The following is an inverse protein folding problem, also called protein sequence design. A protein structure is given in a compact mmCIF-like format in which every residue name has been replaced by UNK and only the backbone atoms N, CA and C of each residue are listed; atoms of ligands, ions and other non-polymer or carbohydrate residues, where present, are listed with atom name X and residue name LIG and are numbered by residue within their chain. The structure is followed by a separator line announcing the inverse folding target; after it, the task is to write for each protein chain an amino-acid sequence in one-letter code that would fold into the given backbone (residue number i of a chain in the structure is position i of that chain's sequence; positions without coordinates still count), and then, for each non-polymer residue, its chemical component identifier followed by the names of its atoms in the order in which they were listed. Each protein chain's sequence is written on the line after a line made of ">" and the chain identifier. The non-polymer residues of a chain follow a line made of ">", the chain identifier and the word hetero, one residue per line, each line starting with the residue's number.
data_IF_812289344827
#
_entry.id   IF_812289344827
#
_cell.length_a   1.000
_cell.length_b   1.000
_cell.length_c   1.000
_cell.angle_alpha   90.00
_cell.angle_beta   90.00
_cell.angle_gamma   90.00
#
_symmetry.space_group_name_H-M   'P 1'
#
loop_
_entity.id
_entity.type
_entity.pdbx_description
1 polymer ?
#
# COMPACT_ATOMS: atom_id res chain seq x y z
N UNK A 1 -10.44 -26.78 1.12
CA UNK A 1 -9.92 -25.93 0.78
C UNK A 1 -10.95 -24.87 1.00
N UNK A 2 -10.25 -23.48 1.89
CA UNK A 2 -11.16 -22.67 2.59
C UNK A 2 -11.88 -21.98 1.73
N UNK A 3 -13.39 -21.21 1.66
CA UNK A 3 -13.66 -20.20 0.89
C UNK A 3 -12.66 -19.13 0.32
N UNK A 4 -11.87 -18.48 1.24
CA UNK A 4 -11.48 -16.87 1.24
C UNK A 4 -10.13 -17.76 0.47
N UNK A 5 -9.68 -19.11 -0.14
CA UNK A 5 -8.50 -19.02 -1.16
C UNK A 5 -8.97 -19.03 -2.33
N UNK A 6 -10.04 -20.29 -2.57
CA UNK A 6 -10.90 -19.72 -3.83
C UNK A 6 -11.06 -18.81 -4.30
N UNK A 7 -11.30 -18.06 -3.06
CA UNK A 7 -12.01 -16.18 -3.74
C UNK A 7 -10.52 -15.80 -4.11
N UNK A 8 -9.69 -15.98 -3.16
CA UNK A 8 -8.23 -15.19 -4.05
C UNK A 8 -7.89 -15.67 -5.01
N UNK A 9 -7.41 -16.94 -5.17
CA UNK A 9 -7.17 -17.25 -6.78
C UNK A 9 -7.81 -16.85 -7.69
N UNK A 10 -9.28 -16.33 -7.77
CA UNK A 10 -10.17 -15.88 -8.67
C UNK A 10 -9.97 -14.66 -8.86
N UNK A 11 -10.05 -13.70 -7.91
CA UNK A 11 -9.56 -12.35 -8.13
C UNK A 11 -8.19 -11.86 -8.42
N UNK A 12 -7.15 -12.96 -8.57
CA UNK A 12 -6.19 -12.82 -8.60
C UNK A 12 -5.89 -13.12 -10.84
N UNK A 13 -6.73 -13.89 -10.78
CA UNK A 13 -7.13 -14.27 -12.22
C UNK A 13 -7.90 -12.87 -12.92
N UNK A 14 -9.11 -12.48 -12.18
CA UNK A 14 -9.54 -11.36 -13.01
C UNK A 14 -8.67 -10.26 -12.85
N UNK A 15 -7.99 -9.94 -11.64
CA UNK A 15 -6.99 -8.82 -12.03
C UNK A 15 -5.81 -8.59 -13.23
N UNK A 16 -5.28 -10.20 -13.06
CA UNK A 16 -4.31 -10.02 -14.20
C UNK A 16 -4.87 -9.77 -15.94
N UNK A 17 -5.87 -10.81 -15.77
CA UNK A 17 -6.71 -10.63 -17.39
C UNK A 17 -6.91 -8.99 -17.63
N UNK A 18 -7.36 -8.24 -16.22
CA UNK A 18 -7.87 -6.61 -16.66
C UNK A 18 -7.03 -5.87 -16.49
N UNK A 19 -5.65 -6.14 -15.88
CA UNK A 19 -5.26 -5.32 -15.48
C UNK A 19 -4.55 -4.46 -16.61
N UNK A 20 -4.17 -2.99 -16.38
CA UNK A 20 -4.02 -1.93 -17.35
C UNK A 20 -3.25 -1.05 -16.29
N UNK A 21 -1.70 -0.31 -16.72
CA UNK A 21 -1.02 0.78 -16.29
C UNK A 21 -2.29 1.83 -15.84
N UNK A 22 -1.85 2.26 -14.67
CA UNK A 22 -3.02 3.92 -14.19
C UNK A 22 -2.07 4.60 -14.73
N UNK A 23 -2.74 5.89 -14.85
CA UNK A 23 -1.85 7.35 -15.06
C UNK A 23 -1.57 8.24 -13.86
N UNK A 24 -0.93 8.80 -13.66
CA UNK A 24 -0.83 9.44 -12.38
C UNK A 24 -2.23 10.13 -11.55
N UNK A 25 -3.25 11.28 -13.33
CA UNK A 25 -4.26 11.62 -12.65
C UNK A 25 -5.54 10.19 -11.98
N UNK A 26 -5.04 9.01 -11.75
CA UNK A 26 -6.03 7.91 -11.18
C UNK A 26 -6.05 8.72 -10.07
N UNK A 27 -4.72 9.21 -9.26
CA UNK A 27 -4.69 9.60 -7.87
C UNK A 27 -5.41 11.44 -7.34
N UNK A 28 -6.08 11.85 -8.24
CA UNK A 28 -6.43 13.15 -8.11
C UNK A 28 -7.58 12.79 -7.18
N UNK A 29 -8.61 11.40 -7.07
CA UNK A 29 -9.23 11.62 -6.00
C UNK A 29 -9.13 11.87 -4.65
N UNK A 30 -7.69 10.92 -4.42
CA UNK A 30 -6.69 10.89 -3.15
C UNK A 30 -6.54 12.54 -2.87
N UNK A 31 -5.95 12.80 -3.93
CA UNK A 31 -5.50 14.35 -3.51
C UNK A 31 -6.05 15.11 -3.04
N UNK A 32 -7.52 15.55 -3.93
CA UNK A 32 -8.30 15.91 -3.43
C UNK A 32 -9.10 15.96 -1.79
N UNK A 33 -9.46 14.18 -1.55
CA UNK A 33 -9.54 14.26 -0.50
C UNK A 33 -8.13 14.64 1.03
N UNK A 34 -6.87 14.54 0.91
CA UNK A 34 -5.74 14.74 0.98
C UNK A 34 -5.90 16.56 1.88
N UNK A 35 -5.98 17.24 0.36
CA UNK A 35 -6.14 18.70 0.49
C UNK A 35 -7.24 18.74 1.02
N UNK A 36 -8.06 18.26 1.46
CA UNK A 36 -9.39 18.51 1.90
C UNK A 36 -8.96 18.39 3.97
N UNK A 37 -8.65 17.39 4.39
CA UNK A 37 -8.16 16.89 5.44
C UNK A 37 -7.01 17.55 6.23
N UNK A 38 -6.33 17.76 5.56
CA UNK A 38 -4.47 18.23 5.63
C UNK A 38 -4.03 19.36 4.85
N UNK A 39 -4.76 20.74 4.92
CA UNK A 39 -4.27 21.76 4.12
C UNK A 39 -3.04 22.32 4.14
N UNK A 40 -2.47 22.37 5.54
CA UNK A 40 -1.77 23.10 5.71
C UNK A 40 -0.24 22.16 6.40
N UNK A 41 -0.21 20.65 6.29
CA UNK A 41 0.96 19.78 6.79
C UNK A 41 1.10 18.97 5.64
N UNK A 42 2.69 18.54 5.84
CA UNK A 42 3.00 17.12 5.44
C UNK A 42 1.99 16.08 6.04
N UNK A 43 1.15 15.28 4.70
CA UNK A 43 0.95 13.67 5.27
C UNK A 43 1.83 12.83 5.33
N UNK A 44 1.58 11.55 5.95
CA UNK A 44 2.92 10.78 6.18
C UNK A 44 1.80 9.64 5.43
N UNK A 45 2.03 9.42 4.77
CA UNK A 45 1.42 8.57 3.46
C UNK A 45 1.72 7.12 3.48
N UNK A 46 1.03 5.62 4.12
CA UNK A 46 1.83 4.90 4.04
C UNK A 46 1.48 4.38 2.09
N UNK A 47 2.11 3.47 1.85
CA UNK A 47 2.04 2.90 0.62
C UNK A 47 2.47 1.28 0.64
N UNK A 48 2.35 0.98 -0.88
CA UNK A 48 3.16 -0.43 -0.81
C UNK A 48 3.47 -0.34 -2.45
N UNK A 49 4.72 -1.11 -2.53
CA UNK A 49 5.65 -0.98 -3.31
C UNK A 49 4.57 -2.14 -4.31
N UNK A 50 4.36 -1.72 -5.86
CA UNK A 50 3.49 -2.21 -6.83
C UNK A 50 3.71 -3.83 -6.56
N UNK A 51 3.52 -4.68 -7.15
CA UNK A 51 3.48 -6.35 -7.35
C UNK A 51 2.34 -7.04 -7.98
N UNK A 52 2.50 -8.31 -8.49
CA UNK A 52 1.60 -9.08 -9.08
C UNK A 52 0.31 -8.21 -9.43
N UNK A 53 0.13 -7.20 -10.65
CA UNK A 53 -0.47 -6.52 -11.14
C UNK A 53 -1.82 -5.51 -10.30
N UNK A 54 -0.96 -5.13 -9.35
CA UNK A 54 -1.61 -4.24 -8.39
C UNK A 54 -1.63 -3.11 -9.05
N UNK A 55 -2.22 -2.04 -8.61
CA UNK A 55 -2.04 -0.48 -9.05
C UNK A 55 -1.06 0.22 -8.48
N UNK A 56 -0.25 0.80 -9.63
CA UNK A 56 1.03 1.14 -9.61
C UNK A 56 0.92 2.75 -8.55
N UNK A 57 0.96 2.42 -7.56
CA UNK A 57 1.60 3.38 -6.22
C UNK A 57 2.53 4.17 -6.60
N UNK A 58 3.59 4.20 -7.36
CA UNK A 58 4.80 4.59 -7.74
C UNK A 58 4.22 5.96 -8.97
N UNK A 59 3.12 5.98 -9.48
CA UNK A 59 2.59 6.90 -10.30
C UNK A 59 2.18 8.61 -9.26
N UNK A 60 2.20 8.48 -8.00
CA UNK A 60 1.84 9.49 -6.79
C UNK A 60 3.54 10.00 -7.34
N UNK A 61 4.48 9.24 -7.51
CA UNK A 61 5.71 10.36 -7.74
C UNK A 61 5.62 11.25 -8.72
N UNK A 62 4.43 11.02 -9.59
CA UNK A 62 4.88 11.87 -11.00
C UNK A 62 3.88 12.87 -10.95
N UNK A 63 2.49 13.22 -9.84
CA UNK A 63 2.27 14.05 -9.30
C UNK A 63 2.95 15.62 -8.60
N UNK A 64 2.18 16.31 -8.84
CA UNK A 64 3.00 17.82 -8.61
C UNK A 64 2.83 17.60 -6.89
N UNK A 65 1.91 17.01 -6.39
CA UNK A 65 1.67 17.14 -5.05
C UNK A 65 2.44 15.93 -4.03
N UNK A 66 3.35 14.95 -4.72
CA UNK A 66 4.04 14.35 -4.11
C UNK A 66 5.09 14.96 -3.01
N UNK A 67 5.08 16.68 -2.96
CA UNK A 67 6.14 17.52 -1.98
C UNK A 67 5.50 17.60 -0.93
N UNK A 68 4.10 17.27 -0.55
CA UNK A 68 3.21 17.59 0.23
C UNK A 68 3.63 15.85 0.63
N UNK A 69 4.00 15.18 0.71
CA UNK A 69 4.02 13.94 1.14
C UNK A 69 5.04 13.21 1.50
N UNK A 70 5.01 12.32 2.77
CA UNK A 70 5.96 11.82 3.12
C UNK A 70 5.46 10.14 3.25
N UNK A 71 6.29 9.26 2.42
CA UNK A 71 5.74 8.17 1.57
C UNK A 71 6.74 6.85 2.68
N UNK A 72 5.59 6.25 3.31
CA UNK A 72 6.28 4.94 4.02
C UNK A 72 5.92 3.77 3.38
N UNK A 73 6.88 2.90 3.42
CA UNK A 73 6.75 1.33 2.98
C UNK A 73 6.72 0.20 3.94
N UNK A 74 5.92 -0.41 3.79
CA UNK A 74 5.75 -1.55 4.91
C UNK A 74 6.79 -2.14 5.40
N UNK A 75 7.52 -2.43 6.42
CA UNK A 75 9.00 -3.20 6.31
C UNK A 75 8.23 -4.59 7.52
N UNK A 76 8.27 -5.65 7.34
CA UNK A 76 8.03 -7.09 8.09
C UNK A 76 9.08 -7.47 8.77
N UNK A 77 8.32 -7.91 10.21
CA UNK A 77 9.19 -8.55 11.55
C UNK A 77 8.83 -9.64 11.44
N UNK A 78 10.28 -10.68 11.71
CA UNK A 78 10.15 -12.13 12.05
C UNK A 78 8.57 -12.77 12.83
N UNK A 79 8.51 -11.51 14.06
CA UNK A 79 7.07 -11.73 14.74
C UNK A 79 5.95 -11.50 14.05
N UNK A 80 5.65 -11.56 12.64
CA UNK A 80 5.00 -11.09 12.04
C UNK A 80 4.03 -9.73 12.10
N UNK A 81 5.01 -9.09 12.97
CA UNK A 81 4.33 -7.63 13.52
C UNK A 81 5.04 -6.59 11.92
N UNK A 82 3.99 -5.13 11.69
CA UNK A 82 4.36 -4.75 10.04
C UNK A 82 4.54 -3.34 11.28
N UNK A 83 5.87 -2.74 10.81
CA UNK A 83 6.02 -1.29 10.77
C UNK A 83 6.46 -0.71 9.29
N UNK A 84 6.23 0.88 9.52
CA UNK A 84 6.25 1.84 7.94
C UNK A 84 7.40 2.42 8.54
N UNK A 85 8.22 2.50 7.28
CA UNK A 85 9.28 3.04 7.11
C UNK A 85 9.44 4.35 6.10
N UNK A 86 10.33 5.28 6.35
CA UNK A 86 10.32 6.17 5.28
C UNK A 86 11.00 5.66 4.21
N UNK A 87 10.59 6.30 2.90
CA UNK A 87 11.19 5.67 1.72
C UNK A 87 11.08 6.69 1.00
N UNK A 88 11.85 6.75 -0.16
CA UNK A 88 12.18 8.09 -0.91
C UNK A 88 12.48 6.99 -2.29
N UNK A 89 11.69 7.77 -3.40
CA UNK A 89 11.81 7.32 -5.03
C UNK A 89 13.18 6.52 -5.38
N UNK A 90 14.18 6.77 -5.03
CA UNK A 90 15.55 6.22 -5.13
C UNK A 90 16.01 5.51 -4.15
N UNK A 91 15.92 5.32 -3.11
CA UNK A 91 15.97 4.51 -1.75
C UNK A 91 16.36 3.09 -2.49
N UNK A 92 17.14 2.58 -1.82
CA UNK A 92 17.70 0.69 -1.82
C UNK A 92 16.57 0.39 -1.08
N UNK A 93 16.19 -0.59 -2.31
CA UNK A 93 15.08 -1.23 -1.52
C UNK A 93 15.79 -3.32 -1.44
N UNK A 94 15.03 -3.85 -0.36
CA UNK A 94 15.91 -5.16 -0.61
C UNK A 94 14.64 -6.10 -0.60
N UNK A 95 14.28 -7.09 -0.82
CA UNK A 95 13.59 -8.48 -0.97
C UNK A 95 13.83 -8.87 0.45
N UNK A 96 12.18 -9.25 1.41
CA UNK A 96 12.62 -9.86 2.74
C UNK A 96 12.30 -11.47 2.31
N UNK A 97 12.34 -11.95 3.72
CA UNK A 97 11.59 -13.32 3.28
C UNK A 97 10.14 -13.68 2.54
N UNK A 98 9.02 -12.94 2.67
CA UNK A 98 7.97 -13.06 1.91
C UNK A 98 8.16 -12.80 0.55
N UNK A 99 9.10 -12.29 -0.29
CA UNK A 99 9.44 -11.96 -1.52
C UNK A 99 9.29 -10.77 -1.75
N UNK A 100 8.67 -9.79 -0.96
CA UNK A 100 8.43 -8.15 -1.19
C UNK A 100 9.36 -7.35 -0.78
N UNK A 101 9.18 -6.43 -1.96
CA UNK A 101 10.36 -5.30 -1.39
C UNK A 101 9.92 -4.42 -0.62
N UNK A 102 11.55 -3.88 0.50
CA UNK A 102 10.73 -3.08 1.54
C UNK A 102 12.16 -2.16 1.52
N UNK A 103 12.17 -1.23 2.43
CA UNK A 103 13.42 -0.50 2.69
C UNK A 103 14.57 -1.31 2.83
N UNK A 104 15.53 -1.13 2.61
CA UNK A 104 16.70 -1.53 2.86
C UNK A 104 17.22 -0.68 4.37
N UNK A 105 17.48 0.74 4.31
CA UNK A 105 17.75 1.76 5.41
C UNK A 105 16.48 1.79 6.00
N UNK A 106 16.58 1.63 7.35
CA UNK A 106 14.83 1.95 8.37
C UNK A 106 15.55 2.89 8.56
N UNK A 107 14.32 4.35 8.54
CA UNK A 107 13.97 5.26 9.66
C UNK A 107 13.79 5.14 10.68
N UNK A 108 13.08 6.20 11.88
CA UNK A 108 12.36 5.91 12.57
C UNK A 108 10.92 5.50 12.15
N UNK A 109 10.19 4.37 12.83
CA UNK A 109 9.00 3.77 12.05
C UNK A 109 7.92 4.76 13.01
N UNK A 110 6.80 4.90 12.15
CA UNK A 110 5.32 5.88 12.23
C UNK A 110 4.38 4.90 12.16
N UNK A 111 3.38 6.00 12.78
CA UNK A 111 2.15 5.61 12.55
C UNK A 111 1.56 6.15 10.84
N UNK A 112 1.10 5.99 10.11
CA UNK A 112 0.76 6.85 8.80
C UNK A 112 -0.68 7.62 9.23
N UNK A 113 -0.59 8.86 8.53
CA UNK A 113 -2.12 9.49 8.82
C UNK A 113 -3.12 9.13 7.55
N UNK A 114 -2.35 8.11 6.63
CA UNK A 114 -3.43 7.71 6.06
C UNK A 114 -2.38 6.20 5.16
N UNK A 115 -3.18 5.51 4.28
CA UNK A 115 -3.00 4.33 4.40
C UNK A 115 -3.41 3.88 3.26
N UNK A 116 -2.45 3.48 2.01
CA UNK A 116 -2.96 2.80 1.04
C UNK A 116 -2.87 1.12 1.54
N UNK A 117 -3.53 0.50 1.55
CA UNK A 117 -3.87 -0.71 1.42
C UNK A 117 -4.22 -1.81 0.19
N UNK A 118 -3.20 -2.53 -0.09
CA UNK A 118 -3.10 -3.79 -0.86
C UNK A 118 -4.25 -4.57 -0.87
N UNK A 119 -5.26 -4.76 -1.52
CA UNK A 119 -5.90 -6.00 -1.65
C UNK A 119 -6.50 -6.40 -3.04
N UNK A 120 -7.22 -7.36 -3.00
CA UNK A 120 -7.76 -8.74 -4.19
C UNK A 120 -8.93 -8.34 -4.43
N UNK A 121 -9.75 -7.80 -3.84
CA UNK A 121 -11.22 -7.26 -3.99
C UNK A 121 -12.06 -6.64 -2.63
N UNK A 122 -12.64 -6.11 -2.61
CA UNK A 122 -13.95 -5.60 -1.87
C UNK A 122 -15.12 -5.67 -1.78
N UNK A 123 -16.20 -6.08 -1.29
CA UNK A 123 -17.85 -5.86 -1.42
C UNK A 123 -18.19 -4.46 -0.80
N UNK A 124 -19.57 -4.61 -1.11
CA UNK A 124 -20.40 -3.81 -1.18
C UNK A 124 -20.43 -3.05 0.46
N UNK A 125 -20.02 -3.79 0.96
CA UNK A 125 -19.84 -3.31 2.71
C UNK A 125 -18.27 -2.64 2.92
N UNK A 126 -17.55 -2.76 2.07
CA UNK A 126 -16.34 -2.70 2.20
C UNK A 126 -14.97 -3.18 2.63
N UNK A 127 -15.93 -4.18 3.42
CA UNK A 127 -14.75 -5.51 3.29
C UNK A 127 -13.58 -6.18 2.59
N UNK A 128 -12.54 -5.64 2.88
CA UNK A 128 -11.95 -5.99 1.85
C UNK A 128 -10.88 -7.66 1.82
N UNK A 129 -10.81 -8.53 0.61
CA UNK A 129 -9.80 -9.40 0.31
C UNK A 129 -8.49 -9.39 0.44
N UNK A 130 -7.80 -9.63 1.04
CA UNK A 130 -6.34 -8.95 1.07
C UNK A 130 -5.88 -10.46 0.74
N UNK A 131 -4.67 -10.76 0.76
CA UNK A 131 -3.47 -11.48 0.14
C UNK A 131 -3.47 -13.21 1.19
N UNK A 132 -3.53 -12.66 2.81
CA UNK A 132 -3.76 -14.05 3.28
C UNK A 132 -2.84 -14.00 4.28
N UNK A 133 -1.85 -13.11 4.23
CA UNK A 133 -0.79 -12.48 5.27
C UNK A 133 -1.45 -12.47 6.74
N UNK A 134 -2.23 -10.97 6.51
CA UNK A 134 -3.13 -10.31 7.83
C UNK A 134 -2.40 -9.43 8.10
N UNK A 135 -1.30 -8.96 7.42
CA UNK A 135 -0.61 -8.01 8.47
C UNK A 135 -1.07 -6.84 8.71
N UNK A 136 -1.78 -6.32 7.66
CA UNK A 136 -2.57 -4.73 7.64
C UNK A 136 -3.69 -4.77 8.40
N UNK A 137 -4.30 -6.28 8.67
CA UNK A 137 -5.46 -6.40 10.00
C UNK A 137 -4.88 -6.59 11.08
N UNK A 138 -3.52 -6.74 11.48
CA UNK A 138 -3.44 -6.85 12.71
C UNK A 138 -2.35 -5.58 13.29
N UNK A 139 -1.97 -4.85 11.83
CA UNK A 139 -1.52 -3.77 12.02
C UNK A 139 -2.90 -2.92 12.73
N UNK A 140 -3.67 -3.07 12.11
CA UNK A 140 -5.29 -2.02 11.97
C UNK A 140 -5.79 -2.20 13.71
N UNK A 141 -5.68 -3.42 13.93
CA UNK A 141 -6.73 -3.87 15.08
C UNK A 141 -5.23 -3.12 16.57
N UNK A 142 -4.06 -2.67 16.19
CA UNK A 142 -3.44 -2.50 16.92
C UNK A 142 -3.39 -0.69 17.40
N UNK A 143 -3.85 0.13 16.39
CA UNK A 143 -3.83 1.73 16.44
C UNK A 143 -5.22 2.16 15.76
#
# INVERSE_FOLDING_TARGET
>A
MHNKDRLRKKYFFIRKKKYFEIKSSFFNPLIKLINKKHKERHVNLSSYYPASFEANTLKLFETGFIKKLRIFLPVLKENNAMYFHEWKKNDVLKINQFGMLEPAILSNHIVPDIMLIPLLAYDKQNNRLGYGGGFYDRYLNKY
#
